data_IF_492230524032
#
_entry.id   IF_492230524032
#
_cell.length_a   1.000
_cell.length_b   1.000
_cell.length_c   1.000
_cell.angle_alpha   90.00
_cell.angle_beta   90.00
_cell.angle_gamma   90.00
#
_symmetry.space_group_name_H-M   'P 1'
#
loop_
_entity.id
_entity.type
_entity.pdbx_description
1 polymer ?
#
# COMPACT_ATOMS: atom_id res chain seq x y z
N UNK A 1 4.68 5.69 -13.00
CA UNK A 1 3.45 5.89 -12.93
C UNK A 1 2.21 5.94 -12.90
N UNK A 2 1.61 6.78 -12.52
CA UNK A 2 -0.06 6.50 -11.97
C UNK A 2 -1.32 5.87 -13.00
N UNK A 3 -2.33 5.97 -12.15
CA UNK A 3 -3.78 5.40 -13.37
C UNK A 3 -4.65 6.14 -12.51
N UNK A 4 -5.54 7.22 -12.75
CA UNK A 4 -6.37 8.26 -11.95
C UNK A 4 -7.78 7.75 -12.65
N UNK A 5 -8.88 7.06 -12.12
CA UNK A 5 -10.03 7.54 -12.54
C UNK A 5 -10.87 8.40 -12.19
N UNK A 6 -11.63 9.24 -13.02
CA UNK A 6 -12.42 10.84 -12.31
C UNK A 6 -14.38 10.23 -12.77
N UNK A 7 -14.91 9.94 -11.96
CA UNK A 7 -15.87 9.67 -11.26
C UNK A 7 -16.96 10.83 -11.20
N UNK A 8 -18.25 10.59 -11.35
CA UNK A 8 -19.27 11.50 -10.60
C UNK A 8 -20.57 10.39 -9.75
N UNK A 9 -20.42 10.64 -8.35
CA UNK A 9 -21.05 9.54 -7.98
C UNK A 9 -23.10 9.80 -8.18
N UNK A 10 -23.76 8.85 -7.52
CA UNK A 10 -24.70 9.06 -7.66
C UNK A 10 -25.68 8.24 -6.25
N UNK A 11 -26.14 9.09 -5.49
CA UNK A 11 -26.75 8.04 -4.40
C UNK A 11 -28.14 7.63 -4.15
N UNK A 12 -28.57 6.32 -4.02
CA UNK A 12 -29.71 6.36 -4.38
C UNK A 12 -30.41 5.44 -3.35
N UNK A 13 -31.60 5.74 -2.67
CA UNK A 13 -32.31 5.17 -1.86
C UNK A 13 -33.42 3.69 -2.33
N UNK A 14 -33.17 2.23 -1.81
CA UNK A 14 -33.64 1.23 -2.50
C UNK A 14 -34.69 1.06 -2.10
N UNK A 15 -35.25 1.13 -0.42
CA UNK A 15 -36.13 0.83 0.25
C UNK A 15 -37.18 2.39 -0.27
N UNK A 16 -36.87 3.35 -0.03
CA UNK A 16 -37.93 4.46 -0.55
C UNK A 16 -38.03 4.43 -2.28
N UNK A 17 -37.00 3.72 -2.92
CA UNK A 17 -37.02 4.49 -4.45
C UNK A 17 -36.89 5.62 -5.00
N UNK A 18 -35.92 6.42 -4.53
CA UNK A 18 -35.51 7.90 -4.81
C UNK A 18 -34.52 8.20 -4.58
N UNK A 19 -33.65 9.21 -5.09
CA UNK A 19 -32.66 9.69 -5.11
C UNK A 19 -32.42 10.04 -3.62
N UNK A 20 -31.06 10.13 -3.23
CA UNK A 20 -30.49 10.69 -1.85
C UNK A 20 -29.86 12.30 -2.40
N UNK A 21 -30.87 13.33 -2.44
CA UNK A 21 -30.25 14.44 -2.71
C UNK A 21 -29.44 15.51 -1.60
N UNK A 22 -29.23 14.57 -0.21
CA UNK A 22 -28.23 14.83 0.68
C UNK A 22 -27.12 14.18 0.58
N UNK A 23 -26.81 13.53 -0.14
CA UNK A 23 -25.57 12.67 0.31
C UNK A 23 -24.15 14.41 -0.86
N UNK A 24 -23.33 14.68 0.11
CA UNK A 24 -21.95 15.48 -0.74
C UNK A 24 -20.95 14.75 -0.66
N UNK A 25 -19.88 15.22 -0.75
CA UNK A 25 -18.27 15.32 -0.25
C UNK A 25 -18.16 14.58 -1.69
N UNK A 26 -16.28 13.95 -1.13
CA UNK A 26 -15.53 13.53 -2.12
C UNK A 26 -15.19 12.14 -1.42
N UNK A 27 -15.12 11.04 -2.62
CA UNK A 27 -14.71 9.52 -1.78
C UNK A 27 -13.42 9.05 -2.98
N UNK A 28 -12.77 8.06 -2.15
CA UNK A 28 -11.66 7.88 -3.69
C UNK A 28 -11.66 6.43 -2.98
N UNK A 29 -11.43 5.46 -3.52
CA UNK A 29 -11.49 4.01 -4.32
C UNK A 29 -10.15 3.95 -3.94
N UNK A 30 -10.03 2.70 -3.69
CA UNK A 30 -8.54 1.57 -4.16
C UNK A 30 -9.25 0.50 -4.51
N UNK A 31 -8.31 -0.79 -4.99
CA UNK A 31 -8.96 -1.84 -5.24
C UNK A 31 -8.40 -2.52 -4.21
N UNK A 32 -9.96 -3.53 -3.75
CA UNK A 32 -9.83 -3.97 -2.80
C UNK A 32 -9.00 -5.73 -3.11
N UNK A 33 -8.39 -6.04 -2.11
CA UNK A 33 -8.12 -7.67 -1.68
C UNK A 33 -9.20 -8.49 -2.95
N UNK A 34 -10.09 -8.42 -2.63
CA UNK A 34 -11.18 -9.19 -2.91
C UNK A 34 -10.82 -9.12 -4.91
N UNK A 35 -11.05 -11.01 -4.91
CA UNK A 35 -10.63 -11.05 -6.82
C UNK A 35 -8.92 -10.97 -7.00
N UNK A 36 -8.37 -11.22 -5.96
CA UNK A 36 -6.69 -11.24 -6.24
C UNK A 36 -6.28 -12.39 -6.52
N UNK A 37 -7.16 -13.29 -6.17
CA UNK A 37 -6.86 -15.01 -7.07
C UNK A 37 -6.87 -14.66 -8.44
N UNK A 38 -8.45 -13.81 -8.81
CA UNK A 38 -8.60 -14.19 -10.31
C UNK A 38 -8.02 -13.15 -10.66
N UNK A 39 -6.97 -12.07 -10.37
CA UNK A 39 -6.04 -11.18 -11.12
C UNK A 39 -5.03 -12.00 -10.92
N UNK A 40 -4.79 -12.72 -10.19
CA UNK A 40 -3.32 -13.54 -10.20
C UNK A 40 -3.34 -14.68 -11.49
N UNK A 41 -4.23 -14.77 -11.41
CA UNK A 41 -4.93 -16.46 -12.28
C UNK A 41 -4.59 -15.85 -14.05
N UNK A 42 -5.14 -14.86 -13.97
CA UNK A 42 -5.54 -13.73 -15.34
C UNK A 42 -3.68 -13.14 -16.05
N UNK A 43 -2.98 -12.48 -14.86
CA UNK A 43 -2.05 -11.96 -15.14
C UNK A 43 -0.99 -13.26 -15.02
N UNK A 44 -1.29 -14.37 -14.30
CA UNK A 44 -0.60 -15.82 -14.48
C UNK A 44 -0.53 -16.06 -16.17
N UNK A 45 -1.47 -16.11 -16.71
CA UNK A 45 -2.23 -16.68 -18.12
C UNK A 45 -1.69 -15.78 -19.38
N UNK A 46 -1.62 -14.14 -18.85
CA UNK A 46 -1.00 -13.67 -20.05
C UNK A 46 0.19 -12.88 -20.04
N UNK A 47 1.35 -13.99 -18.89
CA UNK A 47 2.68 -13.91 -18.99
C UNK A 47 2.97 -14.35 -20.60
N UNK A 48 3.39 -13.29 -21.95
CA UNK A 48 3.50 -14.30 -23.46
C UNK A 48 4.94 -13.78 -23.13
N UNK A 49 5.80 -14.75 -23.08
CA UNK A 49 7.24 -14.30 -23.69
C UNK A 49 7.36 -14.17 -25.03
N UNK A 50 7.98 -13.42 -25.74
CA UNK A 50 8.64 -13.49 -26.96
C UNK A 50 9.76 -14.29 -27.19
N UNK A 51 10.10 -15.52 -27.33
CA UNK A 51 11.02 -15.95 -27.47
C UNK A 51 11.43 -16.40 -29.04
N UNK A 52 12.44 -16.58 -29.17
CA UNK A 52 13.29 -17.19 -30.34
C UNK A 52 13.43 -18.65 -30.88
N UNK A 53 12.58 -19.12 -31.86
CA UNK A 53 12.63 -20.70 -31.96
C UNK A 53 14.63 -20.86 -32.55
N UNK A 54 14.63 -21.83 -32.36
CA UNK A 54 16.24 -22.70 -33.21
C UNK A 54 16.07 -21.86 -34.37
N UNK A 55 15.09 -22.01 -35.21
CA UNK A 55 15.25 -21.65 -36.59
C UNK A 55 15.27 -19.65 -36.97
N UNK A 56 15.34 -19.06 -35.60
CA UNK A 56 15.59 -17.64 -35.55
C UNK A 56 13.96 -16.84 -35.90
N UNK A 57 13.17 -17.90 -35.69
CA UNK A 57 11.49 -16.86 -35.74
C UNK A 57 11.06 -16.88 -34.18
N UNK A 58 10.46 -15.56 -34.02
CA UNK A 58 9.69 -14.91 -33.07
C UNK A 58 8.49 -15.94 -32.88
N UNK A 59 8.32 -16.60 -31.50
CA UNK A 59 7.49 -17.04 -31.08
C UNK A 59 6.84 -16.64 -29.53
N UNK A 60 5.62 -16.73 -29.81
CA UNK A 60 4.87 -16.42 -28.43
C UNK A 60 4.48 -17.29 -27.29
N UNK A 61 5.86 -17.61 -26.46
CA UNK A 61 4.99 -18.67 -25.64
C UNK A 61 4.34 -18.28 -24.86
N UNK A 62 3.32 -18.72 -24.32
CA UNK A 62 2.38 -18.63 -22.73
C UNK A 62 3.44 -19.22 -21.75
N UNK A 63 4.02 -18.77 -20.88
CA UNK A 63 4.12 -19.50 -19.81
C UNK A 63 3.16 -19.99 -18.16
N UNK A 64 2.79 -20.81 -18.39
CA UNK A 64 2.29 -21.25 -17.23
C UNK A 64 2.96 -21.20 -15.94
N UNK A 65 2.95 -19.90 -15.28
CA UNK A 65 3.43 -20.01 -14.18
C UNK A 65 2.89 -20.37 -12.86
N UNK A 66 1.53 -20.69 -12.80
CA UNK A 66 0.89 -21.33 -11.46
C UNK A 66 1.53 -22.19 -10.51
N UNK A 67 2.60 -23.03 -10.94
CA UNK A 67 3.41 -23.82 -10.13
C UNK A 67 4.93 -23.32 -10.07
N UNK A 68 5.36 -21.80 -10.26
CA UNK A 68 6.87 -21.45 -10.07
C UNK A 68 6.29 -20.96 -8.78
N UNK A 69 6.56 -21.56 -7.75
CA UNK A 69 6.91 -20.26 -6.06
C UNK A 69 7.23 -19.22 -6.41
N UNK A 70 8.14 -19.42 -6.79
CA UNK A 70 9.50 -18.10 -6.34
C UNK A 70 8.39 -16.89 -7.58
N UNK A 71 7.87 -17.25 -8.71
CA UNK A 71 7.57 -16.05 -9.31
C UNK A 71 6.12 -15.79 -8.75
N UNK A 72 5.07 -16.73 -8.43
CA UNK A 72 4.18 -16.19 -7.17
C UNK A 72 4.71 -15.25 -5.93
N UNK A 73 5.49 -15.31 -5.67
CA UNK A 73 6.61 -14.80 -4.15
C UNK A 73 6.12 -13.28 -5.19
N UNK A 74 7.31 -12.92 -6.02
CA UNK A 74 7.71 -11.81 -6.63
C UNK A 74 6.04 -11.22 -7.34
N UNK A 75 5.25 -11.65 -7.63
CA UNK A 75 4.00 -11.33 -7.74
C UNK A 75 2.79 -10.82 -6.84
N UNK A 76 2.62 -11.61 -6.01
CA UNK A 76 2.19 -11.33 -4.25
C UNK A 76 2.86 -9.69 -4.19
N UNK A 77 4.22 -9.71 -3.65
CA UNK A 77 4.85 -8.84 -3.10
C UNK A 77 4.84 -7.52 -3.81
N UNK A 78 5.08 -7.81 -5.53
CA UNK A 78 4.54 -6.19 -6.25
C UNK A 78 2.68 -6.04 -6.28
N UNK A 79 2.10 -6.91 -5.77
CA UNK A 79 0.54 -6.15 -5.46
C UNK A 79 0.66 -5.79 -4.27
N UNK A 80 1.04 -6.03 -3.14
CA UNK A 80 1.64 -5.79 -2.02
C UNK A 80 1.76 -3.80 -2.32
N UNK A 81 2.74 -3.35 -2.96
CA UNK A 81 3.82 -2.45 -3.37
C UNK A 81 2.50 -1.90 -3.75
N UNK A 82 2.08 -2.38 -5.15
CA UNK A 82 1.07 -1.39 -6.09
C UNK A 82 -0.25 -1.03 -5.08
N UNK A 83 -0.97 -2.12 -3.91
CA UNK A 83 -1.61 -1.66 -2.68
C UNK A 83 -1.05 -0.16 -2.14
N UNK A 84 -0.47 -0.40 -1.11
CA UNK A 84 0.44 0.44 -0.63
C UNK A 84 0.65 1.60 -1.21
N UNK A 85 1.01 1.97 -2.45
CA UNK A 85 1.45 3.26 -3.35
C UNK A 85 -0.16 3.78 -3.81
N UNK A 86 -0.93 2.80 -4.18
CA UNK A 86 -2.44 3.55 -4.39
C UNK A 86 -2.83 3.88 -3.22
N UNK A 87 -2.89 3.59 -1.71
CA UNK A 87 -3.94 3.85 -0.71
C UNK A 87 -2.83 5.56 0.05
N UNK A 88 -1.14 5.49 -0.36
CA UNK A 88 -0.83 6.59 -0.33
C UNK A 88 -1.41 7.34 -1.53
N UNK A 89 -1.41 7.20 -2.55
CA UNK A 89 -2.15 8.44 -3.83
C UNK A 89 -3.32 9.09 -3.25
N UNK A 90 -4.41 7.56 -2.47
CA UNK A 90 -5.59 7.97 -2.44
C UNK A 90 -5.99 8.63 -1.40
N UNK A 91 -4.42 8.90 -0.46
CA UNK A 91 -4.75 9.73 0.97
C UNK A 91 -4.46 11.06 0.20
N UNK A 92 -3.53 10.96 -0.32
CA UNK A 92 -2.84 12.58 -0.87
C UNK A 92 -3.67 13.73 -1.39
N UNK A 93 -4.54 12.23 -2.62
CA UNK A 93 -5.28 13.00 -3.28
C UNK A 93 -6.38 13.46 -2.79
N UNK A 94 -7.10 12.50 -1.66
CA UNK A 94 -8.29 13.04 -0.86
C UNK A 94 -8.29 14.05 -0.02
N UNK A 95 -6.80 14.42 0.65
CA UNK A 95 -6.94 15.03 1.55
C UNK A 95 -7.08 16.77 0.55
N UNK A 96 -6.38 16.67 -0.45
CA UNK A 96 -6.29 17.70 -1.16
C UNK A 96 -7.28 18.34 -1.52
N UNK A 97 -8.23 17.38 -2.07
CA UNK A 97 -9.87 17.84 -2.35
C UNK A 97 -10.48 18.25 -1.50
N UNK A 98 -10.16 17.32 -0.28
CA UNK A 98 -11.07 17.29 0.75
C UNK A 98 -11.53 18.72 2.14
N UNK A 99 -9.72 19.14 1.46
CA UNK A 99 -9.22 20.66 2.49
C UNK A 99 -10.22 21.79 2.22
N UNK A 100 -11.07 21.98 0.92
CA UNK A 100 -11.92 23.24 0.75
C UNK A 100 -13.56 22.61 1.25
N UNK A 101 -13.66 22.54 2.69
CA UNK A 101 -14.64 22.21 3.00
C UNK A 101 -15.82 21.03 2.00
N UNK A 102 -15.00 20.12 1.45
CA UNK A 102 -15.71 18.91 0.84
C UNK A 102 -15.21 17.92 1.78
N UNK A 103 -16.64 17.68 2.58
CA UNK A 103 -16.14 16.26 3.63
C UNK A 103 -15.48 15.32 2.71
N UNK A 104 -14.62 15.16 2.94
CA UNK A 104 -13.87 13.57 2.71
C UNK A 104 -14.17 12.29 3.35
N UNK A 105 -15.14 11.76 2.80
CA UNK A 105 -15.58 10.28 3.10
C UNK A 105 -14.37 9.44 3.30
N UNK A 106 -13.48 9.46 3.67
CA UNK A 106 -12.35 8.18 3.12
C UNK A 106 -11.89 7.81 2.24
N UNK A 107 -10.72 6.67 2.57
CA UNK A 107 -10.36 5.87 1.89
C UNK A 107 -11.05 4.88 1.83
N UNK A 108 -11.75 3.88 0.45
CA UNK A 108 -12.84 2.87 0.31
C UNK A 108 -11.97 2.18 -0.16
N UNK A 109 -12.24 1.11 -0.03
CA UNK A 109 -11.84 -0.56 -0.32
C UNK A 109 -12.78 -0.98 -1.62
N UNK A 110 -12.41 -1.09 -2.75
CA UNK A 110 -14.14 -1.92 -3.66
C UNK A 110 -13.23 -2.68 -5.08
N UNK A 111 -14.41 -3.93 -5.15
CA UNK A 111 -13.63 -4.16 -6.46
C UNK A 111 -13.95 -3.63 -7.61
N UNK A 112 -13.02 -2.76 -8.20
CA UNK A 112 -13.51 -1.93 -9.36
C UNK A 112 -12.88 -3.05 -10.48
N UNK A 113 -13.61 -2.77 -11.73
CA UNK A 113 -13.03 -3.54 -12.86
C UNK A 113 -11.88 -2.72 -13.24
N UNK A 114 -11.65 -1.54 -13.46
CA UNK A 114 -11.10 -0.06 -14.10
C UNK A 114 -10.14 -0.12 -13.28
N UNK A 115 -9.67 -0.58 -11.82
CA UNK A 115 -8.83 -0.65 -11.72
C UNK A 115 -8.09 -2.15 -11.21
N UNK A 116 -8.64 -3.34 -11.84
CA UNK A 116 -8.24 -4.08 -11.68
C UNK A 116 -6.83 -5.23 -12.37
N UNK A 117 -7.02 -4.52 -13.54
CA UNK A 117 -5.61 -4.80 -14.73
C UNK A 117 -4.08 -4.41 -14.34
N UNK A 118 -4.34 -3.00 -13.82
CA UNK A 118 -3.15 -2.43 -13.82
C UNK A 118 -2.10 -2.70 -12.88
N UNK A 119 -0.68 -2.70 -13.00
CA UNK A 119 1.00 -2.65 -12.79
C UNK A 119 1.29 -1.82 -12.28
N UNK A 120 0.26 -0.61 -12.05
CA UNK A 120 1.03 0.58 -11.37
C UNK A 120 -0.55 1.14 -10.60
N UNK A 121 0.48 1.72 -9.34
CA UNK A 121 -0.81 2.45 -8.33
C UNK A 121 -2.02 2.86 -9.08
N UNK A 122 -3.08 2.79 -8.56
CA UNK A 122 -4.32 3.26 -9.30
C UNK A 122 -5.42 3.63 -8.26
N UNK A 123 -5.90 4.43 -9.02
CA UNK A 123 -7.37 5.09 -7.50
C UNK A 123 -8.29 5.66 -8.82
N UNK A 124 -9.92 5.13 -7.72
CA UNK A 124 -11.31 5.78 -8.75
C UNK A 124 -11.55 7.05 -7.92
N UNK A 125 -11.77 8.37 -7.96
CA UNK A 125 -12.20 9.51 -7.58
C UNK A 125 -13.37 9.60 -7.45
N UNK A 126 -14.17 9.44 -6.82
CA UNK A 126 -15.80 10.44 -6.68
C UNK A 126 -15.77 11.88 -6.67
N UNK A 127 -15.66 12.53 -7.31
CA UNK A 127 -15.49 14.32 -7.19
C UNK A 127 -17.13 14.91 -6.60
N UNK A 128 -17.93 13.93 -6.27
CA UNK A 128 -19.16 14.84 -5.79
C UNK A 128 -20.40 13.64 -6.24
N UNK A 129 -21.07 14.03 -5.77
CA UNK A 129 -22.86 13.30 -6.22
C UNK A 129 -23.59 13.95 -6.90
N UNK A 130 -24.48 13.75 -7.94
CA UNK A 130 -24.96 14.26 -9.15
C UNK A 130 -26.56 14.48 -8.37
N UNK A 131 -26.40 13.81 -7.80
CA UNK A 131 -28.15 13.63 -7.06
C UNK A 131 -28.45 14.91 -6.46
N UNK A 132 -26.79 15.60 -5.88
CA UNK A 132 -26.89 16.65 -4.65
C UNK A 132 -26.84 17.74 -5.83
N UNK A 133 -27.84 19.01 -5.72
CA UNK A 133 -28.10 19.82 -6.44
C UNK A 133 -26.86 20.95 -6.86
N UNK A 134 -26.39 21.23 -4.83
CA UNK A 134 -25.37 22.08 -4.68
C UNK A 134 -24.29 21.46 -5.69
N UNK A 135 -23.99 20.73 -5.07
CA UNK A 135 -22.61 19.75 -6.12
C UNK A 135 -22.55 19.84 -7.59
N UNK A 136 -24.04 19.21 -7.86
CA UNK A 136 -24.14 19.33 -9.36
C UNK A 136 -23.43 20.94 -9.53
N UNK A 137 -24.11 21.94 -9.22
CA UNK A 137 -23.85 23.47 -9.79
C UNK A 137 -22.41 23.70 -9.56
N UNK A 138 -21.82 23.15 -8.51
CA UNK A 138 -20.69 23.47 -8.06
C UNK A 138 -19.58 22.85 -9.11
N UNK A 139 -19.95 21.12 -9.65
CA UNK A 139 -18.85 20.60 -10.93
C UNK A 139 -19.08 21.13 -12.21
N UNK A 140 -20.36 21.37 -12.60
CA UNK A 140 -20.00 22.53 -13.36
C UNK A 140 -19.64 24.04 -13.94
N UNK A 141 -19.77 24.62 -12.88
CA UNK A 141 -19.09 25.82 -12.74
C UNK A 141 -17.73 26.03 -12.86
N UNK A 142 -16.94 26.71 -13.62
CA UNK A 142 -15.84 26.89 -13.95
C UNK A 142 -14.60 26.74 -13.17
N UNK A 143 -15.41 27.64 -11.89
CA UNK A 143 -14.12 28.01 -10.46
C UNK A 143 -14.12 25.89 -10.31
N UNK A 144 -15.60 25.68 -9.87
CA UNK A 144 -15.29 24.26 -9.40
C UNK A 144 -14.58 23.19 -10.30
N UNK A 145 -14.72 23.22 -11.61
CA UNK A 145 -13.49 21.99 -12.06
C UNK A 145 -12.49 22.87 -11.95
N UNK A 146 -11.80 23.93 -11.61
CA UNK A 146 -10.59 24.22 -11.64
C UNK A 146 -10.26 23.86 -10.12
N UNK A 147 -11.16 23.94 -9.16
CA UNK A 147 -10.90 23.31 -7.76
C UNK A 147 -10.83 22.12 -7.99
N UNK A 148 -11.79 21.31 -8.26
CA UNK A 148 -11.34 19.75 -7.86
C UNK A 148 -9.86 19.32 -8.94
N UNK A 149 -9.74 19.75 -10.21
CA UNK A 149 -8.72 19.82 -10.89
C UNK A 149 -7.37 19.86 -9.98
N UNK A 150 -7.44 21.29 -9.42
CA UNK A 150 -6.20 22.07 -8.76
C UNK A 150 -6.15 20.80 -7.67
N UNK A 151 -6.70 20.10 -6.86
CA UNK A 151 -6.89 19.44 -5.87
C UNK A 151 -6.49 17.95 -6.01
N UNK A 152 -6.87 17.11 -7.11
CA UNK A 152 -6.49 16.12 -7.84
C UNK A 152 -4.89 16.17 -7.98
N UNK A 153 -4.17 17.27 -8.87
CA UNK A 153 -3.09 18.02 -9.16
C UNK A 153 -2.17 17.64 -7.92
N UNK A 154 -2.80 18.85 -6.60
CA UNK A 154 -1.91 19.07 -5.55
C UNK A 154 -1.68 17.45 -5.10
N UNK A 155 -2.55 16.89 -4.96
CA UNK A 155 -2.61 15.13 -4.03
C UNK A 155 -1.38 14.31 -4.87
N UNK A 156 -1.50 14.76 -6.57
CA UNK A 156 -0.47 13.72 -7.25
C UNK A 156 1.29 14.45 -7.12
N UNK A 157 1.27 15.88 -6.96
CA UNK A 157 2.39 16.47 -6.79
C UNK A 157 2.96 16.13 -4.95
N UNK A 158 2.05 15.92 -4.19
CA UNK A 158 3.07 15.38 -2.93
C UNK A 158 3.16 14.11 -2.80
N UNK A 159 2.22 13.23 -3.15
CA UNK A 159 2.65 11.69 -3.71
C UNK A 159 3.80 11.53 -4.60
N UNK A 160 4.49 12.33 -5.13
CA UNK A 160 5.35 11.87 -5.99
C UNK A 160 6.63 12.76 -4.69
N UNK A 161 6.43 13.98 -4.76
CA UNK A 161 6.96 14.57 -3.79
C UNK A 161 8.10 13.46 -3.08
N UNK A 162 6.84 13.05 -1.74
CA UNK A 162 6.96 12.38 -0.91
C UNK A 162 7.79 10.54 -1.97
N UNK A 163 7.38 10.32 -2.73
CA UNK A 163 7.75 9.09 -3.42
C UNK A 163 9.42 9.17 -3.83
N UNK A 164 9.83 10.26 -4.56
CA UNK A 164 11.06 10.55 -4.88
C UNK A 164 12.21 11.10 -3.44
N UNK A 165 11.54 11.54 -2.53
CA UNK A 165 12.21 11.57 -1.15
C UNK A 165 12.52 10.26 -0.77
N UNK A 166 11.86 8.93 -0.78
CA UNK A 166 11.72 7.89 -0.42
C UNK A 166 12.90 7.23 -1.19
N UNK A 167 13.10 7.49 -2.30
CA UNK A 167 13.99 6.64 -3.43
C UNK A 167 15.12 7.75 -3.24
N UNK A 168 15.46 8.71 -2.94
CA UNK A 168 16.81 9.84 -3.01
C UNK A 168 17.32 8.97 -1.57
N UNK A 169 16.73 8.90 -0.88
CA UNK A 169 17.05 8.42 0.91
C UNK A 169 17.31 6.94 0.90
N UNK A 170 16.65 6.33 -0.12
CA UNK A 170 17.62 4.44 -0.77
C UNK A 170 19.22 4.77 -1.65
N UNK A 171 18.66 5.91 -2.27
CA UNK A 171 20.22 6.10 -3.42
C UNK A 171 21.32 6.56 -2.60
N UNK A 172 21.14 7.66 -1.55
CA UNK A 172 21.88 8.50 -0.91
C UNK A 172 22.96 7.51 -0.30
N UNK A 173 22.27 5.77 0.37
CA UNK A 173 22.76 4.76 1.59
C UNK A 173 24.24 4.11 0.21
N UNK A 174 23.54 4.03 -1.31
CA UNK A 174 24.50 3.25 -1.70
C UNK A 174 25.88 3.60 -2.46
N UNK A 175 26.31 5.15 -1.89
CA UNK A 175 27.58 5.09 -3.10
C UNK A 175 28.60 5.13 -1.54
N UNK A 176 28.49 5.00 0.06
CA UNK A 176 29.40 5.18 1.13
C UNK A 176 29.82 3.56 1.55
N UNK A 177 29.72 2.29 0.84
CA UNK A 177 30.66 0.79 1.21
C UNK A 177 31.26 0.61 0.30
N UNK A 178 32.72 0.64 0.11
CA UNK A 178 33.50 -0.17 0.07
C UNK A 178 34.25 -0.66 1.20
N UNK A 179 34.50 -1.85 1.29
CA UNK A 179 34.88 -2.62 2.52
C UNK A 179 34.89 -2.46 3.88
N UNK A 180 34.36 -4.02 4.26
CA UNK A 180 35.29 -4.69 4.91
C UNK A 180 34.13 -5.69 4.99
N UNK A 181 34.58 -7.01 4.44
CA UNK A 181 33.97 -8.00 5.05
C UNK A 181 34.31 -8.49 6.58
N UNK A 182 33.53 -9.61 7.69
CA UNK A 182 33.77 -10.20 8.47
C UNK A 182 32.50 -10.86 8.77
N UNK A 183 32.83 -11.99 9.11
CA UNK A 183 32.09 -12.81 9.18
C UNK A 183 31.70 -12.84 11.22
N UNK A 184 30.20 -12.97 11.17
CA UNK A 184 29.79 -13.21 13.10
C UNK A 184 28.47 -13.81 12.70
N UNK A 185 28.65 -15.53 12.93
CA UNK A 185 27.89 -16.19 13.72
C UNK A 185 27.23 -15.71 14.62
N UNK A 186 25.49 -15.57 14.82
CA UNK A 186 24.91 -15.26 15.91
C UNK A 186 23.17 -16.33 15.56
N UNK A 187 23.45 -17.72 16.85
CA UNK A 187 22.44 -17.95 17.02
C UNK A 187 20.85 -17.61 18.00
N UNK A 188 20.11 -18.14 16.73
CA UNK A 188 18.61 -18.82 17.46
C UNK A 188 18.23 -18.13 19.19
N UNK A 189 17.15 -17.91 18.90
CA UNK A 189 15.56 -17.93 19.66
C UNK A 189 14.47 -18.56 19.03
N UNK A 190 13.53 -19.09 19.70
CA UNK A 190 12.59 -19.55 18.81
C UNK A 190 11.21 -18.73 19.01
N UNK A 191 10.54 -19.05 18.23
CA UNK A 191 9.40 -18.51 17.67
C UNK A 191 7.72 -18.87 18.36
N UNK A 192 6.50 -18.26 18.10
CA UNK A 192 5.32 -18.89 18.45
C UNK A 192 4.83 -17.95 19.22
N UNK A 193 3.55 -17.72 19.91
CA UNK A 193 3.24 -16.45 20.99
C UNK A 193 3.24 -16.89 22.24
N UNK A 194 3.20 -15.53 23.13
CA UNK A 194 3.01 -15.29 24.22
C UNK A 194 2.99 -13.86 24.61
N UNK A 195 1.31 -13.04 25.17
CA UNK A 195 1.27 -12.14 25.98
C UNK A 195 2.60 -12.28 26.84
N UNK A 196 3.43 -10.99 26.88
CA UNK A 196 3.52 -10.45 28.08
C UNK A 196 3.92 -9.07 28.26
N UNK A 197 3.08 -8.84 28.55
CA UNK A 197 2.22 -6.74 28.80
C UNK A 197 3.45 -6.95 29.82
N UNK A 198 4.41 -6.04 29.78
CA UNK A 198 5.39 -5.26 30.30
C UNK A 198 5.06 -3.76 30.13
N UNK A 199 4.69 -3.20 31.19
CA UNK A 199 4.22 -1.99 31.26
C UNK A 199 2.95 -1.43 30.32
N UNK A 200 1.78 -1.11 31.07
CA UNK A 200 0.67 -0.61 30.21
C UNK A 200 0.97 0.72 29.70
N UNK A 201 2.16 1.93 29.22
CA UNK A 201 1.88 2.98 29.04
C UNK A 201 3.12 3.07 27.96
N UNK A 202 3.83 1.92 27.45
CA UNK A 202 5.55 2.23 26.84
C UNK A 202 4.95 2.14 25.69
N UNK A 203 6.35 2.83 24.71
CA UNK A 203 5.47 2.86 23.14
C UNK A 203 6.88 2.22 23.08
N UNK A 204 6.68 1.41 21.94
CA UNK A 204 7.15 0.29 21.46
C UNK A 204 7.68 0.65 19.73
N UNK A 205 8.46 0.86 19.27
CA UNK A 205 9.35 0.92 17.84
C UNK A 205 9.34 -0.60 17.00
N UNK A 206 9.09 -0.77 16.27
CA UNK A 206 9.69 -1.79 15.50
C UNK A 206 9.17 -1.65 13.74
N UNK A 207 9.72 -1.90 12.98
CA UNK A 207 10.02 -2.31 11.20
C UNK A 207 8.74 -3.18 10.91
N UNK A 208 7.97 -2.07 10.19
CA UNK A 208 6.43 -3.09 9.43
C UNK A 208 7.35 -3.75 8.52
N UNK A 209 7.53 -4.91 8.19
CA UNK A 209 8.44 -6.01 6.82
C UNK A 209 7.35 -6.59 5.80
N UNK A 210 6.00 -7.06 6.23
CA UNK A 210 5.24 -7.47 5.10
C UNK A 210 3.70 -7.62 5.84
N UNK A 211 3.34 -7.67 4.93
CA UNK A 211 1.33 -7.49 4.83
C UNK A 211 0.84 -8.47 4.39
N UNK A 212 0.21 -9.71 5.52
CA UNK A 212 -0.76 -10.64 4.48
C UNK A 212 -2.19 -10.65 4.82
N UNK A 213 -3.60 -11.32 3.65
CA UNK A 213 -4.42 -11.31 4.17
C UNK A 213 -4.65 -12.74 4.79
N UNK A 214 -4.30 -13.36 4.96
CA UNK A 214 -4.09 -14.53 5.62
C UNK A 214 -3.12 -14.93 6.39
N UNK A 215 -2.43 -15.46 8.03
CA UNK A 215 -1.55 -15.78 8.40
C UNK A 215 -0.48 -16.54 8.05
N UNK A 216 0.75 -16.24 8.25
CA UNK A 216 1.89 -17.01 7.51
C UNK A 216 2.51 -17.60 8.62
N UNK A 217 3.16 -18.89 8.32
CA UNK A 217 3.81 -19.47 9.35
C UNK A 217 5.20 -19.04 9.57
N UNK A 218 5.76 -19.30 10.68
CA UNK A 218 7.14 -18.46 10.79
C UNK A 218 8.48 -18.55 10.05
N UNK A 219 8.59 -19.70 9.76
CA UNK A 219 9.51 -20.32 8.66
C UNK A 219 9.12 -19.81 7.26
N UNK A 220 8.22 -18.80 7.02
CA UNK A 220 7.84 -18.75 6.14
C UNK A 220 8.64 -18.29 4.76
N UNK A 221 8.83 -18.38 3.72
CA UNK A 221 10.40 -18.13 2.81
C UNK A 221 10.08 -16.42 2.23
N UNK A 222 9.04 -15.92 2.62
CA UNK A 222 8.71 -14.15 2.22
C UNK A 222 9.46 -13.43 3.52
N UNK A 223 9.86 -13.84 4.67
CA UNK A 223 10.34 -13.75 5.87
C UNK A 223 11.88 -13.44 5.57
N UNK A 224 12.53 -14.10 4.62
CA UNK A 224 13.59 -14.47 4.10
C UNK A 224 14.78 -14.61 5.38
N UNK A 225 14.33 -15.11 5.83
CA UNK A 225 14.99 -16.26 7.13
C UNK A 225 15.15 -15.18 8.34
N UNK A 226 14.08 -13.88 8.86
CA UNK A 226 13.74 -13.21 9.38
C UNK A 226 12.52 -13.84 10.33
N UNK A 227 12.44 -13.92 11.53
CA UNK A 227 11.72 -14.09 13.02
C UNK A 227 10.64 -13.18 13.27
N UNK A 228 9.84 -13.16 12.25
CA UNK A 228 8.87 -12.27 12.41
C UNK A 228 7.74 -12.26 13.39
N UNK A 229 7.15 -10.77 14.18
CA UNK A 229 6.10 -11.16 14.93
C UNK A 229 4.62 -10.30 13.61
N UNK A 230 3.78 -10.46 14.38
CA UNK A 230 2.89 -9.92 14.13
C UNK A 230 1.57 -9.50 14.53
N UNK A 231 0.90 -8.72 14.03
CA UNK A 231 -0.49 -7.72 14.49
C UNK A 231 -1.49 -7.50 13.70
N UNK A 232 -2.72 -8.08 14.23
CA UNK A 232 -3.74 -7.88 13.17
C UNK A 232 -4.65 -6.46 12.99
N UNK A 233 -4.39 -6.09 12.12
CA UNK A 233 -5.11 -4.67 11.63
C UNK A 233 -5.89 -4.94 10.80
N UNK A 234 -7.61 -5.03 11.26
CA UNK A 234 -8.95 -5.27 10.26
C UNK A 234 -8.78 -6.74 10.37
N UNK A 235 -7.94 -6.89 9.03
CA UNK A 235 -8.59 -8.31 8.26
C UNK A 235 -7.29 -8.55 7.36
N UNK A 236 -6.19 -7.72 7.94
CA UNK A 236 -4.84 -7.28 7.49
C UNK A 236 -3.58 -8.11 8.95
N UNK A 237 -3.08 -9.07 8.13
CA UNK A 237 -1.85 -9.22 9.10
C UNK A 237 -0.63 -8.75 9.10
N UNK A 238 -0.27 -7.57 9.60
CA UNK A 238 1.03 -6.98 9.71
C UNK A 238 2.31 -7.37 10.49
N UNK A 239 3.44 -7.70 9.94
CA UNK A 239 4.30 -8.47 9.86
C UNK A 239 5.35 -7.33 10.71
N UNK A 240 6.15 -7.71 11.21
CA UNK A 240 7.31 -6.56 12.10
C UNK A 240 8.49 -7.74 12.61
N UNK A 241 9.51 -6.69 12.82
CA UNK A 241 10.39 -7.31 13.04
C UNK A 241 11.37 -6.23 14.27
N UNK A 242 12.09 -6.81 15.34
CA UNK A 242 12.95 -5.96 15.63
C UNK A 242 11.98 -4.94 16.66
N UNK A 243 11.46 -5.33 17.53
CA UNK A 243 10.99 -4.42 18.87
C UNK A 243 11.88 -4.04 19.55
N UNK A 244 11.90 -2.84 19.81
CA UNK A 244 12.11 -1.79 21.12
C UNK A 244 11.48 -1.17 21.36
N UNK A 245 11.50 -0.86 22.81
CA UNK A 245 11.18 0.83 23.63
C UNK A 245 12.39 1.47 23.43
N UNK A 246 13.72 1.41 22.98
CA UNK A 246 14.43 2.68 22.40
C UNK A 246 14.31 2.33 20.94
N UNK A 247 14.31 3.75 20.48
CA UNK A 247 14.16 4.07 18.86
C UNK A 247 15.41 4.09 18.46
N UNK A 248 16.53 4.01 19.03
CA UNK A 248 17.66 4.33 18.02
C UNK A 248 18.34 2.55 18.08
N UNK A 249 18.07 1.86 18.90
CA UNK A 249 17.95 0.86 18.58
C UNK A 249 17.43 -0.45 17.37
N UNK A 250 16.20 0.35 17.29
CA UNK A 250 15.43 -0.11 15.99
C UNK A 250 15.94 0.73 15.02
N UNK A 251 16.75 1.74 14.88
CA UNK A 251 16.95 2.81 13.81
C UNK A 251 18.31 1.80 13.13
N UNK A 252 19.04 1.26 13.98
CA UNK A 252 20.41 0.88 13.95
C UNK A 252 20.29 -0.40 12.86
N UNK A 253 18.70 -1.23 13.00
CA UNK A 253 18.78 -2.23 11.98
C UNK A 253 18.04 -1.80 10.28
N UNK A 254 17.86 -0.63 10.39
CA UNK A 254 16.92 0.25 9.08
C UNK A 254 18.03 -0.49 7.62
N UNK A 255 19.42 -0.42 7.67
CA UNK A 255 20.13 -0.70 6.79
C UNK A 255 20.29 -2.53 6.70
N UNK A 256 20.27 -3.33 7.44
CA UNK A 256 19.77 -4.31 7.06
C UNK A 256 18.54 -4.83 6.48
N UNK A 257 17.38 -4.19 7.63
CA UNK A 257 15.77 -4.60 7.26
C UNK A 257 15.69 -3.79 5.90
N UNK A 258 15.94 -2.95 5.54
CA UNK A 258 15.67 -2.02 4.01
C UNK A 258 16.66 -3.10 2.96
N UNK A 259 17.68 -3.74 2.98
CA UNK A 259 18.49 -4.39 2.05
C UNK A 259 17.61 -5.61 2.05
N UNK A 260 16.99 -6.00 2.82
CA UNK A 260 15.88 -7.08 2.80
C UNK A 260 14.64 -7.28 2.42
N UNK A 261 13.91 -5.85 2.12
CA UNK A 261 12.23 -5.26 2.66
C UNK A 261 12.60 -4.03 2.63
N UNK A 262 12.76 -3.65 0.98
CA UNK A 262 13.13 -2.11 0.43
C UNK A 262 12.05 -1.22 1.00
N UNK A 263 10.62 -1.66 1.20
CA UNK A 263 9.54 -1.56 1.53
C UNK A 263 9.32 -1.23 2.87
N UNK A 264 10.23 -1.55 3.67
CA UNK A 264 9.96 -1.87 5.11
C UNK A 264 9.95 0.15 5.80
N UNK A 265 9.18 0.08 6.78
CA UNK A 265 9.27 1.04 7.28
C UNK A 265 9.25 1.05 8.97
N UNK A 266 9.53 1.80 9.81
CA UNK A 266 9.46 1.75 11.51
C UNK A 266 7.38 2.53 11.49
N UNK A 267 7.39 1.61 12.83
CA UNK A 267 5.66 1.72 13.39
C UNK A 267 6.57 2.21 14.48
N UNK A 268 5.49 3.02 15.37
CA UNK A 268 5.10 3.24 16.84
C UNK A 268 4.01 2.07 17.49
N UNK A 269 4.37 1.89 18.18
CA UNK A 269 3.19 1.14 18.72
C UNK A 269 2.61 1.52 20.82
N UNK A 270 1.90 1.55 20.66
CA UNK A 270 0.96 1.95 22.28
C UNK A 270 0.07 1.23 22.93
N UNK A 271 -0.06 0.80 23.46
CA UNK A 271 -1.46 -0.14 23.91
C UNK A 271 -2.03 -0.98 23.31
N UNK A 272 -1.22 -1.25 22.13
CA UNK A 272 -1.60 -2.07 20.92
C UNK A 272 -2.19 -1.86 20.05
N UNK A 273 -2.03 -0.48 19.70
CA UNK A 273 -2.22 0.72 18.76
C UNK A 273 -1.16 1.25 18.22
N UNK A 274 -1.49 1.23 16.83
CA UNK A 274 -0.43 2.27 15.84
C UNK A 274 -0.33 3.84 16.35
N UNK A 275 0.54 3.94 16.75
CA UNK A 275 0.64 5.51 17.16
C UNK A 275 1.91 6.20 16.07
N UNK A 276 1.63 7.97 15.68
CA UNK A 276 1.99 8.67 14.92
C UNK A 276 3.71 8.57 15.03
N UNK A 277 4.65 8.16 14.93
CA UNK A 277 5.88 8.26 15.10
C UNK A 277 6.85 9.41 15.35
N UNK A 278 6.35 10.49 15.21
CA UNK A 278 6.95 11.65 15.22
C UNK A 278 6.58 12.08 16.43
N UNK A 279 5.36 12.59 17.42
CA UNK A 279 4.87 11.90 17.90
C UNK A 279 5.12 11.81 19.36
N UNK A 280 5.96 10.56 19.23
CA UNK A 280 6.03 9.85 20.44
C UNK A 280 7.82 9.53 20.36
N UNK A 281 8.22 10.10 19.66
CA UNK A 281 10.54 10.09 19.55
C UNK A 281 10.37 11.40 20.06
N UNK A 282 10.72 11.03 21.64
CA UNK A 282 11.91 11.75 22.26
C UNK A 282 13.07 11.53 22.08
#
# INVERSE_FOLDING_TARGET
DIFVSIHVNSAYNEEKKRDVTSAHGVEVYIQTVENIERKTNTLREKGSIKTVNKAGEEEAKRYDYSSNKTFNAIYEIKQAQIFNLSTNLARYIGTEMGAKDRNLRGVKQKSLYVTWQTLIPSVLIEVGYITNEEERRFMNSQEGKRILARGIYDGIIRYKKDFDLSREALAGESVNRRDTDTNTNLSSVPATPKDEVKSKDEVVFMWQVFISSVPLKDDDYRFKKLKCSYYKDKNMYKYTYGSSTDYDEVLRMQAEIRKLFPDAFMIAMKNGKRVDINEVRQ
#
